data_IF_337613789760
#
_entry.id   IF_337613789760
#
_cell.length_a   1.000
_cell.length_b   1.000
_cell.length_c   1.000
_cell.angle_alpha   90.00
_cell.angle_beta   90.00
_cell.angle_gamma   90.00
#
_symmetry.space_group_name_H-M   'P 1'
#
loop_
_entity.id
_entity.type
_entity.pdbx_description
1 polymer ?
#
# COMPACT_ATOMS: atom_id res chain seq x y z
N UNK A 1 -8.49 -23.13 -17.41
CA UNK A 1 -9.38 -23.55 -18.92
C UNK A 1 -10.84 -24.44 -18.48
N UNK A 2 -11.34 -24.07 -18.37
CA UNK A 2 -12.88 -24.40 -18.49
C UNK A 2 -14.04 -23.52 -19.65
N UNK A 3 -13.40 -23.52 -20.72
CA UNK A 3 -14.10 -22.96 -21.58
C UNK A 3 -15.74 -23.74 -21.86
N UNK A 4 -16.61 -23.53 -20.70
CA UNK A 4 -18.23 -24.15 -21.59
C UNK A 4 -18.95 -23.62 -22.24
N UNK A 5 -18.60 -24.54 -23.39
CA UNK A 5 -19.40 -24.13 -25.07
C UNK A 5 -20.58 -24.94 -24.39
N UNK A 6 -21.39 -23.63 -24.45
CA UNK A 6 -22.99 -24.08 -24.90
C UNK A 6 -23.41 -24.22 -26.13
N UNK A 7 -24.75 -25.02 -26.17
CA UNK A 7 -24.68 -25.74 -28.24
C UNK A 7 -26.51 -25.71 -27.84
N UNK A 8 -27.14 -25.19 -28.81
CA UNK A 8 -28.26 -25.22 -28.88
C UNK A 8 -28.86 -26.50 -29.62
N UNK A 9 -29.78 -27.58 -28.86
CA UNK A 9 -30.50 -28.47 -29.26
C UNK A 9 -31.69 -28.25 -29.03
N UNK A 10 -32.76 -29.25 -29.95
CA UNK A 10 -34.17 -29.08 -30.16
C UNK A 10 -34.60 -27.88 -29.35
N UNK A 11 -34.19 -26.45 -29.93
CA UNK A 11 -34.70 -25.19 -29.57
C UNK A 11 -34.10 -25.13 -28.39
N UNK A 12 -33.77 -25.39 -27.53
CA UNK A 12 -33.29 -25.51 -26.10
C UNK A 12 -31.95 -25.23 -25.86
N UNK A 13 -31.30 -24.35 -24.93
CA UNK A 13 -29.78 -23.72 -24.66
C UNK A 13 -29.11 -25.24 -23.85
N UNK A 14 -28.29 -25.29 -23.82
CA UNK A 14 -27.69 -26.32 -22.40
C UNK A 14 -26.04 -26.27 -23.18
N UNK A 15 -25.07 -25.89 -21.57
CA UNK A 15 -25.76 -25.53 -20.74
C UNK A 15 -26.32 -24.21 -20.63
N UNK A 16 -27.20 -23.76 -19.25
CA UNK A 16 -27.50 -22.37 -19.95
C UNK A 16 -26.48 -21.17 -20.03
N UNK A 17 -26.85 -20.42 -20.44
CA UNK A 17 -25.69 -19.00 -21.28
C UNK A 17 -25.08 -18.62 -19.89
N UNK A 18 -24.05 -18.48 -19.69
CA UNK A 18 -23.32 -17.56 -18.24
C UNK A 18 -23.89 -16.23 -18.55
N UNK A 19 -23.70 -15.68 -17.37
CA UNK A 19 -23.60 -14.19 -17.12
C UNK A 19 -22.45 -13.41 -16.89
N UNK A 20 -22.26 -12.67 -17.73
CA UNK A 20 -20.82 -12.24 -17.63
C UNK A 20 -20.98 -10.83 -16.18
N UNK A 21 -19.72 -11.39 -15.01
CA UNK A 21 -19.63 -10.49 -14.36
C UNK A 21 -19.06 -9.65 -14.36
N UNK A 22 -19.39 -8.47 -13.77
CA UNK A 22 -18.37 -7.20 -13.87
C UNK A 22 -17.47 -7.37 -13.13
N UNK A 23 -15.59 -6.87 -13.35
CA UNK A 23 -14.93 -7.40 -12.39
C UNK A 23 -14.52 -6.06 -12.00
N UNK A 24 -14.31 -5.74 -10.63
CA UNK A 24 -13.34 -4.54 -9.71
C UNK A 24 -12.36 -4.50 -9.99
N UNK A 25 -12.03 -2.92 -10.02
CA UNK A 25 -10.92 -2.26 -10.85
C UNK A 25 -9.17 -2.98 -10.07
N UNK A 26 -8.05 -2.84 -10.49
CA UNK A 26 -7.25 -3.54 -9.44
C UNK A 26 -6.72 -2.84 -8.68
N UNK A 27 -5.77 -2.76 -7.54
CA UNK A 27 -5.40 -2.07 -6.35
C UNK A 27 -4.27 -1.92 -6.44
N UNK A 28 -3.66 -0.74 -6.37
CA UNK A 28 -2.13 -0.80 -6.21
C UNK A 28 -1.72 0.80 -5.33
N UNK A 29 -0.71 0.45 -4.00
CA UNK A 29 -0.72 1.47 -3.10
C UNK A 29 0.85 1.35 -2.68
N UNK A 30 1.83 2.61 -2.73
CA UNK A 30 2.56 2.45 -2.66
C UNK A 30 2.62 2.82 -0.48
N UNK A 31 1.33 3.17 -0.15
CA UNK A 31 1.74 3.46 1.34
C UNK A 31 0.96 2.16 2.21
N UNK A 32 0.14 1.46 1.62
CA UNK A 32 -0.82 0.06 1.92
C UNK A 32 -0.13 -1.32 1.51
N UNK A 33 -0.46 -1.85 2.76
CA UNK A 33 0.27 -3.31 2.28
C UNK A 33 -1.47 -4.19 2.72
N UNK A 34 -1.58 -4.81 1.26
CA UNK A 34 -3.04 -5.37 1.24
C UNK A 34 -2.55 -7.15 0.69
N UNK A 35 -4.09 -7.66 1.66
CA UNK A 35 -4.14 -9.22 1.32
C UNK A 35 -4.87 -9.53 0.65
N UNK A 36 -5.00 -10.04 -0.74
CA UNK A 36 -5.82 -10.29 -1.43
C UNK A 36 -6.09 -12.05 -1.22
N UNK A 37 -7.68 -12.43 -0.91
CA UNK A 37 -7.93 -13.63 -0.40
C UNK A 37 -8.00 -14.34 -2.06
N UNK A 38 -7.76 -14.26 -2.94
CA UNK A 38 -8.06 -15.68 -4.15
C UNK A 38 -6.85 -16.23 -4.58
N UNK A 39 -5.78 -16.10 -3.60
CA UNK A 39 -4.71 -17.34 -3.50
C UNK A 39 -3.08 -16.72 -3.21
N UNK A 40 -2.25 -17.64 -2.71
CA UNK A 40 -1.04 -17.11 -1.92
C UNK A 40 -0.33 -16.69 -3.11
N UNK A 41 -0.42 -16.70 -4.05
CA UNK A 41 0.81 -15.95 -5.38
C UNK A 41 -0.48 -14.53 -6.29
N UNK A 42 -1.81 -14.18 -5.94
CA UNK A 42 -1.91 -13.68 -6.51
C UNK A 42 -2.16 -12.42 -5.82
N UNK A 43 -1.39 -10.82 -6.62
CA UNK A 43 -1.64 -9.71 -6.48
C UNK A 43 -3.19 -8.97 -6.46
N UNK A 44 -2.77 -8.08 -5.89
CA UNK A 44 -4.20 -6.84 -6.11
C UNK A 44 -4.25 -6.19 -7.01
N UNK A 45 -2.89 -6.33 -8.05
CA UNK A 45 -2.51 -5.60 -9.37
C UNK A 45 -3.68 -6.02 -10.38
N UNK A 46 -4.56 -7.08 -10.21
CA UNK A 46 -5.41 -7.61 -11.38
C UNK A 46 -6.43 -7.04 -11.12
N UNK A 47 -7.80 -7.15 -11.92
CA UNK A 47 -9.26 -7.00 -12.00
C UNK A 47 -9.58 -8.16 -11.23
N UNK A 48 -10.60 -8.10 -9.93
CA UNK A 48 -11.38 -8.90 -9.15
C UNK A 48 -12.25 -9.47 -9.29
N UNK A 49 -12.78 -10.47 -9.25
CA UNK A 49 -14.17 -10.80 -9.27
C UNK A 49 -15.59 -10.53 -8.00
N UNK A 50 -16.78 -10.29 -8.19
CA UNK A 50 -17.30 -10.34 -7.00
C UNK A 50 -17.04 -11.15 -5.87
N UNK A 51 -17.75 -10.97 -4.89
CA UNK A 51 -17.33 -11.78 -3.28
C UNK A 51 -15.93 -11.57 -3.08
N UNK A 52 -14.99 -10.91 -3.52
CA UNK A 52 -13.65 -11.11 -3.02
C UNK A 52 -13.24 -9.89 -2.06
N UNK A 53 -12.94 -10.50 -1.16
CA UNK A 53 -12.54 -9.63 -0.09
C UNK A 53 -11.05 -9.42 0.13
N UNK A 54 -10.60 -8.47 0.15
CA UNK A 54 -9.17 -7.67 0.74
C UNK A 54 -9.17 -7.23 1.70
N UNK A 55 -8.01 -7.02 2.69
CA UNK A 55 -7.88 -6.33 3.96
C UNK A 55 -6.58 -6.12 4.29
N UNK A 56 -6.41 -4.60 4.55
CA UNK A 56 -5.29 -3.66 4.26
C UNK A 56 -5.12 -3.58 5.30
N UNK A 57 -3.60 -3.24 5.51
CA UNK A 57 -2.90 -2.00 6.52
C UNK A 57 -1.90 -0.66 6.23
N UNK A 58 -1.94 0.43 6.58
CA UNK A 58 -1.06 1.02 5.91
C UNK A 58 0.80 0.48 6.55
N UNK A 59 1.80 0.39 5.60
CA UNK A 59 3.34 0.27 5.55
C UNK A 59 3.24 0.40 7.09
N UNK A 60 4.54 -0.23 7.27
CA UNK A 60 5.66 0.24 8.80
C UNK A 60 5.96 1.47 8.00
N UNK A 61 6.11 2.50 9.26
CA UNK A 61 6.43 3.71 8.88
C UNK A 61 4.97 4.69 8.50
N UNK A 62 3.96 4.24 8.46
CA UNK A 62 3.08 5.05 8.09
C UNK A 62 1.54 4.85 9.10
N UNK A 63 0.85 5.97 9.02
CA UNK A 63 -0.32 6.12 10.19
C UNK A 63 -1.30 5.88 9.01
N UNK A 64 -2.83 5.74 9.40
CA UNK A 64 -3.63 6.37 8.80
C UNK A 64 -4.19 7.73 9.96
N UNK A 65 -4.79 8.32 9.94
CA UNK A 65 -5.73 9.59 10.76
C UNK A 65 -7.11 9.31 10.74
N UNK A 66 -8.06 8.28 10.15
CA UNK A 66 -8.85 7.97 10.23
C UNK A 66 -9.05 6.70 10.83
N UNK A 67 -9.74 6.64 12.26
CA UNK A 67 -9.90 5.35 13.35
C UNK A 67 -11.50 4.61 12.70
N UNK A 68 -12.20 5.08 12.20
CA UNK A 68 -13.22 4.51 11.25
C UNK A 68 -13.20 3.84 10.04
N UNK A 69 -11.67 4.14 9.74
CA UNK A 69 -11.75 3.38 8.37
C UNK A 69 -11.44 1.88 8.17
N UNK A 70 -12.50 1.31 7.50
CA UNK A 70 -12.58 0.02 7.20
C UNK A 70 -10.91 -0.55 6.85
N UNK A 71 -10.92 -1.88 7.93
CA UNK A 71 -9.57 -2.59 7.57
C UNK A 71 -9.79 -3.44 6.55
N UNK A 72 -10.80 -3.52 6.20
CA UNK A 72 -11.29 -4.91 4.50
C UNK A 72 -12.50 -4.04 3.41
N UNK A 73 -12.03 -4.39 2.28
CA UNK A 73 -13.74 -3.93 1.46
C UNK A 73 -13.62 -5.18 0.64
N UNK A 74 -15.04 -5.21 -0.14
CA UNK A 74 -15.17 -6.50 -0.97
C UNK A 74 -15.65 -5.95 -2.05
N UNK A 75 -15.40 -6.71 -3.17
CA UNK A 75 -15.94 -6.56 -4.66
C UNK A 75 -17.46 -6.77 -4.57
N UNK A 76 -18.20 -5.58 -5.17
CA UNK A 76 -19.66 -5.93 -5.11
C UNK A 76 -20.13 -6.57 -6.66
N UNK A 77 -21.57 -6.73 -6.80
CA UNK A 77 -21.80 -7.19 -7.79
C UNK A 77 -21.94 -6.28 -8.71
N UNK A 78 -21.93 -5.17 -8.19
CA UNK A 78 -21.86 -3.73 -9.38
C UNK A 78 -20.27 -3.55 -10.45
N UNK A 79 -19.64 -4.71 -9.84
CA UNK A 79 -17.94 -4.66 -10.08
C UNK A 79 -17.19 -3.20 -9.34
N UNK A 80 -18.28 -2.79 -8.20
CA UNK A 80 -17.21 -1.66 -7.56
C UNK A 80 -16.69 -1.98 -6.03
N UNK A 81 -15.91 -1.61 -5.70
CA UNK A 81 -15.31 -1.66 -4.30
C UNK A 81 -16.45 -1.23 -3.54
N UNK A 82 -16.61 -2.34 -2.11
CA UNK A 82 -17.75 -1.44 -1.07
C UNK A 82 -17.22 -0.60 -0.09
N UNK A 83 -15.78 0.25 -0.40
CA UNK A 83 -15.15 1.13 0.07
C UNK A 83 -13.72 1.50 -0.49
N UNK A 84 -12.73 2.29 -0.02
CA UNK A 84 -11.55 2.85 -0.32
C UNK A 84 -10.21 2.51 0.46
N UNK A 85 -9.17 2.46 -0.39
CA UNK A 85 -8.40 2.34 0.45
C UNK A 85 -8.20 3.57 1.60
N UNK A 86 -7.15 3.32 2.84
CA UNK A 86 -7.63 4.59 3.66
C UNK A 86 -6.20 5.15 3.14
N UNK A 87 -5.92 6.77 3.73
CA UNK A 87 -5.03 7.75 3.46
C UNK A 87 -4.42 7.51 4.60
N UNK A 88 -3.35 6.96 4.25
CA UNK A 88 -1.78 6.91 5.07
C UNK A 88 -0.60 7.68 4.73
N UNK A 89 -0.78 8.19 5.86
CA UNK A 89 0.56 9.40 6.37
C UNK A 89 1.51 9.03 6.76
N UNK A 90 2.91 9.06 6.65
CA UNK A 90 4.32 8.69 7.26
C UNK A 90 3.75 9.25 8.71
N UNK A 91 4.31 8.33 9.52
CA UNK A 91 4.63 8.65 11.09
C UNK A 91 5.94 9.72 11.20
N UNK A 92 6.02 10.85 11.63
CA UNK A 92 6.62 11.75 11.71
C UNK A 92 7.52 11.85 12.98
N UNK A 93 8.74 12.38 13.47
CA UNK A 93 9.23 12.76 14.49
C UNK A 93 9.43 11.38 15.80
N UNK A 94 9.30 10.29 14.79
CA UNK A 94 9.85 8.69 15.25
C UNK A 94 11.69 8.59 15.17
N UNK A 95 12.23 8.28 16.19
CA UNK A 95 13.14 7.60 16.34
C UNK A 95 13.10 6.38 16.11
N UNK A 96 13.86 5.63 15.18
CA UNK A 96 13.91 4.09 15.78
C UNK A 96 14.57 3.27 17.07
N UNK A 97 15.43 4.30 17.83
CA UNK A 97 15.62 4.06 18.99
C UNK A 97 14.72 4.34 20.10
N UNK A 98 15.07 3.46 20.94
CA UNK A 98 14.07 3.25 22.05
C UNK A 98 14.43 3.86 23.23
N UNK A 99 15.66 4.59 23.14
CA UNK A 99 16.28 5.69 23.95
C UNK A 99 15.70 7.12 23.81
N UNK A 100 14.62 7.68 24.75
CA UNK A 100 14.26 8.42 25.08
C UNK A 100 15.88 10.08 24.78
N UNK A 101 16.31 9.85 24.12
CA UNK A 101 17.48 10.82 23.40
C UNK A 101 16.48 12.44 23.86
N UNK A 102 16.85 12.88 24.99
CA UNK A 102 16.82 14.12 25.68
C UNK A 102 17.87 14.82 24.55
N UNK A 103 17.27 15.78 23.75
CA UNK A 103 18.04 16.59 22.35
C UNK A 103 18.85 17.53 23.28
N UNK A 104 19.91 16.89 23.79
CA UNK A 104 21.06 17.78 24.73
C UNK A 104 22.03 18.46 23.59
N UNK A 105 22.30 19.86 23.06
CA UNK A 105 22.98 20.24 22.01
C UNK A 105 24.41 20.96 22.77
N UNK A 106 24.26 20.60 24.29
CA UNK A 106 25.58 20.93 24.81
C UNK A 106 26.48 20.07 24.88
N UNK A 107 27.93 19.82 24.89
CA UNK A 107 28.83 18.97 24.52
C UNK A 107 28.70 17.78 23.44
N UNK A 108 28.31 18.22 22.63
CA UNK A 108 27.63 17.33 21.06
C UNK A 108 28.63 15.98 21.20
N UNK A 109 28.00 14.82 20.73
CA UNK A 109 28.27 13.11 20.92
C UNK A 109 27.63 12.95 19.58
N UNK A 110 28.25 12.26 19.07
CA UNK A 110 28.31 11.04 17.74
C UNK A 110 26.90 10.21 17.40
N UNK A 111 26.23 10.43 16.85
CA UNK A 111 24.65 9.97 16.49
C UNK A 111 24.90 8.84 16.23
N UNK A 112 23.67 8.05 16.90
CA UNK A 112 23.91 6.29 16.27
C UNK A 112 23.11 6.60 15.18
N UNK A 113 23.31 5.64 14.42
CA UNK A 113 22.27 5.21 13.01
C UNK A 113 20.89 4.94 13.59
N UNK A 114 19.99 5.69 13.14
CA UNK A 114 18.50 5.72 13.70
C UNK A 114 17.84 6.65 14.41
N UNK A 115 19.03 7.47 15.04
CA UNK A 115 18.64 8.30 16.01
C UNK A 115 17.97 9.48 15.46
N UNK A 116 18.31 10.08 14.17
CA UNK A 116 17.44 11.43 13.67
C UNK A 116 17.20 10.96 11.91
N UNK A 117 16.31 10.21 11.52
CA UNK A 117 16.11 9.27 10.45
C UNK A 117 15.42 10.15 9.41
N UNK A 118 15.03 11.50 10.13
CA UNK A 118 14.83 12.54 9.36
C UNK A 118 15.65 13.81 8.88
N UNK A 119 17.02 12.92 9.20
CA UNK A 119 18.20 13.84 9.46
C UNK A 119 18.77 13.89 7.60
N UNK A 120 19.10 14.81 6.79
CA UNK A 120 19.41 14.85 5.32
C UNK A 120 21.12 15.75 5.40
N UNK A 121 21.48 15.32 4.27
CA UNK A 121 22.90 16.44 4.21
C UNK A 121 23.01 16.04 2.68
N UNK A 122 23.10 17.33 1.78
CA UNK A 122 23.03 17.85 1.02
C UNK A 122 24.66 18.34 0.32
N UNK A 123 24.82 17.60 -0.95
CA UNK A 123 26.11 17.65 -1.50
C UNK A 123 25.88 17.98 -2.60
N UNK A 124 27.12 18.53 -2.80
CA UNK A 124 27.49 18.79 -4.31
C UNK A 124 28.56 18.51 -4.58
N UNK A 125 28.71 18.13 -5.88
CA UNK A 125 29.92 17.53 -6.85
C UNK A 125 30.39 18.51 -7.42
N UNK A 126 32.01 18.65 -7.08
CA UNK A 126 32.66 19.98 -7.84
C UNK A 126 34.03 19.10 -8.48
N UNK A 127 34.08 18.75 -10.12
CA UNK A 127 35.30 18.09 -10.68
C UNK A 127 35.07 16.82 -9.98
N UNK A 128 34.38 16.10 -9.63
CA UNK A 128 34.15 14.25 -9.39
C UNK A 128 34.51 14.03 -7.70
N UNK A 129 34.41 15.19 -7.09
CA UNK A 129 34.49 15.26 -5.26
C UNK A 129 33.28 15.61 -5.10
N UNK A 130 32.35 15.08 -4.12
CA UNK A 130 30.81 14.77 -3.44
C UNK A 130 31.60 15.60 -2.16
N UNK A 131 31.30 16.95 -1.98
CA UNK A 131 31.60 17.91 -0.68
C UNK A 131 29.81 17.95 -0.18
N UNK A 132 30.05 18.04 0.95
CA UNK A 132 28.47 17.99 2.08
C UNK A 132 28.62 19.82 2.04
N UNK A 133 27.51 20.31 1.41
CA UNK A 133 27.21 22.11 1.57
C UNK A 133 25.86 22.53 2.72
N UNK A 134 25.18 21.30 3.09
CA UNK A 134 24.14 21.98 4.05
C UNK A 134 23.77 20.67 4.64
N UNK A 135 23.04 20.82 5.43
CA UNK A 135 21.73 19.70 6.43
C UNK A 135 20.94 20.13 6.42
N UNK A 136 19.81 19.33 6.31
CA UNK A 136 18.09 19.18 6.44
C UNK A 136 17.69 18.29 7.18
N UNK A 137 16.10 18.55 6.98
CA UNK A 137 15.32 17.56 7.53
C UNK A 137 14.35 16.92 6.50
N UNK A 138 13.63 16.12 6.63
CA UNK A 138 12.74 15.66 5.86
C UNK A 138 11.42 16.15 6.38
N UNK A 139 10.90 16.82 5.68
CA UNK A 139 9.56 16.64 5.66
C UNK A 139 8.06 16.33 5.05
N UNK A 140 7.26 16.01 4.92
CA UNK A 140 6.22 15.76 4.20
C UNK A 140 4.54 15.88 4.50
#
# INVERSE_FOLDING_TARGET
>A
NSQSITSCTNGQWFPDIPHCAKLCPSLTSTTVDMLCWQGPDEGCDKPMLPGTKITFKCKEHYKTNDQNSPNMIRCEESGQWSGQLPHCTPKCGQSNLDSYLLPTVLGGNVSKVGNFPWHAAIFHNREGEWQSVCGGTLIT
#
